data_IF_759607412688
#
_entry.id   IF_759607412688
#
_cell.length_a   1.000
_cell.length_b   1.000
_cell.length_c   1.000
_cell.angle_alpha   90.00
_cell.angle_beta   90.00
_cell.angle_gamma   90.00
#
_symmetry.space_group_name_H-M   'P 1'
#
loop_
_entity.id
_entity.type
_entity.pdbx_description
1 polymer ?
#
# COMPACT_ATOMS: atom_id res chain seq x y z
N UNK A 1 -20.08 21.76 31.29
CA UNK A 1 -19.80 21.56 33.16
C UNK A 1 -18.31 21.75 33.08
N UNK A 2 -17.64 23.30 33.38
CA UNK A 2 -16.28 23.11 33.71
C UNK A 2 -15.32 22.44 34.54
N UNK A 3 -14.84 21.72 34.46
CA UNK A 3 -14.02 21.07 35.41
C UNK A 3 -13.09 21.54 36.81
N UNK A 4 -13.71 22.02 37.56
CA UNK A 4 -13.55 22.90 38.55
C UNK A 4 -12.15 22.80 39.16
N UNK A 5 -10.59 22.86 39.08
CA UNK A 5 -9.51 22.34 39.83
C UNK A 5 -9.99 22.94 41.14
N UNK A 6 -9.40 22.01 42.23
CA UNK A 6 -9.14 22.75 43.49
C UNK A 6 -8.21 23.83 43.91
N UNK A 7 -7.05 23.69 43.07
CA UNK A 7 -6.14 24.59 42.77
C UNK A 7 -5.86 24.96 41.46
N UNK A 8 -6.98 25.61 40.92
CA UNK A 8 -6.70 26.21 39.03
C UNK A 8 -6.23 27.20 39.32
N UNK A 9 -5.09 27.86 39.28
CA UNK A 9 -4.42 29.21 38.89
C UNK A 9 -3.68 29.48 40.04
N UNK A 10 -3.56 28.32 41.33
CA UNK A 10 -2.68 28.80 42.19
C UNK A 10 -1.18 28.46 42.05
N UNK A 11 -0.23 29.33 42.76
CA UNK A 11 1.02 29.24 42.86
C UNK A 11 1.33 27.97 43.14
N UNK A 12 2.52 27.28 42.92
CA UNK A 12 2.79 26.05 43.53
C UNK A 12 3.76 26.10 45.08
N UNK A 13 3.54 24.90 45.74
CA UNK A 13 3.93 25.65 46.89
C UNK A 13 5.37 24.18 46.45
N UNK A 14 6.40 23.77 48.01
CA UNK A 14 7.22 23.41 47.53
C UNK A 14 7.10 21.73 48.16
N UNK A 15 5.88 21.49 49.08
CA UNK A 15 5.36 20.07 48.85
C UNK A 15 4.79 20.13 47.89
N UNK A 16 4.21 20.49 46.86
CA UNK A 16 3.36 20.16 45.75
C UNK A 16 4.51 19.85 44.66
N UNK A 17 5.96 20.58 44.46
CA UNK A 17 7.04 20.20 43.52
C UNK A 17 7.72 19.03 44.07
N UNK A 18 8.11 18.96 45.60
CA UNK A 18 8.47 17.28 46.02
C UNK A 18 7.50 16.76 46.09
N UNK A 19 6.26 16.47 45.84
CA UNK A 19 5.80 15.50 45.26
C UNK A 19 5.47 14.93 43.96
N UNK A 20 5.66 16.22 42.57
CA UNK A 20 5.39 15.84 41.60
C UNK A 20 7.31 15.54 41.16
N UNK A 21 8.06 15.78 41.72
CA UNK A 21 9.21 15.20 42.33
C UNK A 21 9.36 13.83 42.05
N UNK A 22 8.73 13.19 42.95
CA UNK A 22 8.84 11.82 43.73
C UNK A 22 8.21 10.61 43.10
N UNK A 23 6.71 11.48 42.85
CA UNK A 23 6.12 10.81 41.68
C UNK A 23 5.69 10.43 39.90
N UNK A 24 6.43 11.37 39.12
CA UNK A 24 6.55 12.16 38.10
C UNK A 24 6.95 10.82 37.31
N UNK A 25 6.84 9.77 35.93
CA UNK A 25 7.12 8.76 35.93
C UNK A 25 6.94 7.14 36.82
N UNK A 26 6.48 7.57 37.94
CA UNK A 26 6.38 6.19 38.17
C UNK A 26 4.62 5.90 38.41
N UNK A 27 3.80 7.00 38.98
CA UNK A 27 2.56 7.60 38.77
C UNK A 27 2.06 7.98 37.34
N UNK A 28 0.88 7.18 36.95
CA UNK A 28 0.02 8.02 35.57
C UNK A 28 -0.18 9.46 36.14
N UNK A 29 0.17 10.53 35.14
CA UNK A 29 -0.27 11.70 35.22
C UNK A 29 -1.30 12.59 35.77
N UNK A 30 -2.53 11.33 35.66
CA UNK A 30 -3.55 11.75 36.18
C UNK A 30 -4.41 11.77 37.29
N UNK A 31 -3.69 10.37 38.21
CA UNK A 31 -3.76 10.26 39.34
C UNK A 31 -2.88 11.67 40.33
N UNK A 32 -1.70 11.78 39.90
CA UNK A 32 -0.81 12.65 40.30
C UNK A 32 -1.72 14.05 40.17
N UNK A 33 -2.36 14.24 38.71
CA UNK A 33 -3.51 15.36 38.69
C UNK A 33 -4.11 15.60 39.46
N UNK A 34 -5.13 14.62 40.25
CA UNK A 34 -5.96 14.07 41.10
C UNK A 34 -5.77 14.68 42.53
N UNK A 35 -4.79 14.11 42.90
CA UNK A 35 -3.82 14.28 44.32
C UNK A 35 -3.90 15.63 44.55
N UNK A 36 -3.40 16.40 43.43
CA UNK A 36 -2.67 17.52 43.70
C UNK A 36 -4.36 18.77 43.40
N UNK A 37 -5.06 18.47 42.88
CA UNK A 37 -6.34 18.75 42.55
C UNK A 37 -5.82 20.33 41.82
N UNK A 38 -5.13 19.72 40.59
CA UNK A 38 -4.63 20.54 39.49
C UNK A 38 -4.60 19.35 38.14
N UNK A 39 -4.92 20.64 37.05
CA UNK A 39 -4.91 19.78 35.86
C UNK A 39 -3.56 19.02 35.40
N UNK A 40 -3.76 18.06 34.47
CA UNK A 40 -2.56 17.20 33.90
C UNK A 40 -1.90 17.95 33.00
N UNK A 41 -1.90 18.86 32.39
CA UNK A 41 -1.27 20.26 31.58
C UNK A 41 -0.33 20.90 32.66
N UNK A 42 -1.26 21.31 34.06
CA UNK A 42 -0.09 21.66 35.23
C UNK A 42 0.91 20.97 35.64
N UNK A 43 0.46 19.58 35.94
CA UNK A 43 1.74 18.56 36.16
C UNK A 43 2.65 18.86 35.00
N UNK A 44 2.73 18.48 34.30
CA UNK A 44 3.50 18.39 32.56
C UNK A 44 4.48 19.90 32.66
N UNK A 45 3.67 20.74 32.98
CA UNK A 45 4.49 22.07 32.58
C UNK A 45 5.37 21.97 34.42
N UNK A 46 4.76 22.09 35.26
CA UNK A 46 5.44 21.63 36.57
C UNK A 46 6.99 20.62 35.99
N UNK A 47 6.42 19.36 36.18
CA UNK A 47 7.36 18.49 35.74
C UNK A 47 8.41 19.13 34.62
N UNK A 48 8.27 19.80 33.57
CA UNK A 48 9.37 20.58 32.58
C UNK A 48 10.30 21.45 33.34
N UNK A 49 9.56 22.09 34.20
CA UNK A 49 9.97 23.42 34.53
C UNK A 49 11.46 22.42 36.24
N UNK A 50 11.36 21.51 36.23
CA UNK A 50 11.69 20.63 37.33
C UNK A 50 12.84 20.01 37.14
N UNK A 51 12.72 19.69 35.62
CA UNK A 51 14.09 19.47 34.74
C UNK A 51 13.37 17.56 34.59
N UNK A 52 12.30 17.53 35.28
CA UNK A 52 11.66 15.28 35.63
C UNK A 52 11.51 15.22 33.82
N UNK A 53 10.83 16.22 33.06
CA UNK A 53 10.95 15.44 31.33
C UNK A 53 12.15 14.99 30.82
N UNK A 54 11.80 13.65 30.40
CA UNK A 54 12.95 13.21 29.54
C UNK A 54 13.92 13.57 28.51
N UNK A 55 14.91 14.16 28.98
CA UNK A 55 15.71 14.61 28.39
C UNK A 55 15.81 14.66 26.83
N UNK A 56 15.29 16.00 26.61
CA UNK A 56 15.75 16.78 24.95
C UNK A 56 16.69 15.97 24.12
N UNK A 57 16.42 14.88 23.54
CA UNK A 57 17.74 14.31 22.80
C UNK A 57 18.39 15.38 22.21
N UNK A 58 19.57 15.37 22.41
CA UNK A 58 20.58 16.48 22.21
C UNK A 58 20.81 16.85 20.25
N UNK A 59 21.82 18.08 20.39
CA UNK A 59 21.66 17.85 18.57
C UNK A 59 21.85 16.33 18.22
N UNK A 60 21.41 16.17 16.79
CA UNK A 60 21.99 14.87 16.13
C UNK A 60 22.94 14.33 15.74
N UNK A 61 23.49 13.62 16.06
CA UNK A 61 25.22 13.34 15.51
C UNK A 61 25.51 12.68 14.33
N UNK A 62 26.52 12.69 14.12
CA UNK A 62 26.74 11.44 12.87
C UNK A 62 26.40 10.77 12.87
N UNK A 63 26.80 9.31 13.50
CA UNK A 63 26.25 8.34 13.76
C UNK A 63 24.94 8.16 13.50
N UNK A 64 24.02 8.65 14.69
CA UNK A 64 22.36 8.17 14.39
C UNK A 64 22.06 9.23 12.80
N UNK A 65 22.85 9.74 12.37
CA UNK A 65 22.40 10.75 10.73
C UNK A 65 23.21 9.40 9.43
N UNK A 66 24.27 8.83 10.27
CA UNK A 66 24.51 7.67 9.54
C UNK A 66 23.37 6.13 9.55
N UNK A 67 22.91 5.98 10.59
CA UNK A 67 21.50 5.60 10.65
C UNK A 67 20.46 5.92 9.88
N UNK A 68 20.14 6.85 9.88
CA UNK A 68 19.03 7.16 8.81
C UNK A 68 19.64 6.91 6.95
N UNK A 69 20.81 7.31 7.19
CA UNK A 69 20.91 7.15 5.97
C UNK A 69 20.98 5.56 5.18
N UNK A 70 21.20 4.33 5.86
CA UNK A 70 21.54 3.74 5.70
C UNK A 70 19.90 2.91 5.86
N UNK A 71 20.03 2.51 7.17
CA UNK A 71 18.49 1.97 7.87
C UNK A 71 17.52 2.32 7.14
N UNK A 72 17.07 3.29 7.57
CA UNK A 72 15.83 4.36 7.42
C UNK A 72 15.49 4.15 5.91
N UNK A 73 16.58 4.89 4.96
CA UNK A 73 16.51 4.70 3.44
C UNK A 73 16.41 3.19 2.92
N UNK A 74 17.20 2.04 3.22
CA UNK A 74 16.25 0.97 3.09
C UNK A 74 15.36 0.42 3.46
N UNK A 75 14.62 0.90 4.54
CA UNK A 75 13.05 0.90 4.90
C UNK A 75 13.08 -0.61 6.03
N UNK A 76 14.25 -0.45 6.33
CA UNK A 76 14.61 -1.34 7.62
C UNK A 76 13.05 -1.31 8.73
N UNK A 77 12.57 -0.55 8.82
CA UNK A 77 12.20 -0.36 10.13
C UNK A 77 11.58 1.22 10.98
N UNK A 78 10.79 1.68 11.03
CA UNK A 78 10.80 2.24 12.59
C UNK A 78 10.90 2.14 13.77
N UNK A 79 10.68 0.86 13.89
CA UNK A 79 10.77 0.20 15.22
C UNK A 79 12.35 -0.69 15.16
N UNK A 80 12.73 -0.84 13.94
CA UNK A 80 14.23 -0.95 14.01
C UNK A 80 15.14 -0.36 14.42
N UNK A 81 14.60 1.21 13.14
CA UNK A 81 15.55 2.33 13.73
C UNK A 81 15.62 2.66 14.76
N UNK A 82 14.51 2.62 15.85
CA UNK A 82 13.98 3.02 16.91
C UNK A 82 15.12 2.11 17.84
N UNK A 83 15.78 0.65 17.60
CA UNK A 83 16.38 0.60 18.60
C UNK A 83 18.01 1.00 18.52
N UNK A 84 18.46 0.80 17.46
CA UNK A 84 19.27 1.80 16.87
C UNK A 84 19.67 3.13 17.53
N UNK A 85 18.77 4.04 17.59
CA UNK A 85 18.89 5.36 18.01
C UNK A 85 18.12 5.42 19.81
N UNK A 86 18.41 5.00 20.81
CA UNK A 86 17.83 5.19 22.31
C UNK A 86 17.89 6.11 22.46
N UNK A 87 16.42 6.54 23.06
CA UNK A 87 16.41 8.52 23.35
C UNK A 87 15.66 9.08 22.20
N UNK A 88 15.72 8.63 21.35
CA UNK A 88 15.28 9.31 20.06
C UNK A 88 13.61 9.22 19.44
N UNK A 89 12.57 9.54 20.02
CA UNK A 89 11.22 9.52 19.74
C UNK A 89 11.14 9.19 18.01
N UNK A 90 9.53 8.05 17.77
CA UNK A 90 9.23 7.79 15.97
C UNK A 90 9.21 9.53 15.59
N UNK A 91 8.79 9.92 15.97
CA UNK A 91 8.53 11.60 15.26
C UNK A 91 9.28 12.11 15.33
N UNK A 92 10.34 12.12 16.12
CA UNK A 92 11.92 13.40 15.61
C UNK A 92 12.46 12.07 14.58
N UNK A 93 12.95 10.69 14.90
CA UNK A 93 13.20 10.44 13.73
C UNK A 93 12.58 10.78 12.28
N UNK A 94 11.22 10.63 12.54
CA UNK A 94 11.08 10.91 10.95
C UNK A 94 10.91 12.13 10.46
N UNK A 95 11.29 13.09 11.37
CA UNK A 95 11.22 14.67 11.30
C UNK A 95 12.65 14.70 10.68
N UNK A 96 13.56 14.15 11.25
CA UNK A 96 15.32 14.28 11.02
C UNK A 96 15.51 13.76 9.29
N UNK A 97 14.60 12.65 9.67
CA UNK A 97 15.02 11.95 8.28
C UNK A 97 14.59 13.01 6.59
N UNK A 98 13.51 13.35 7.63
CA UNK A 98 12.67 14.66 6.15
C UNK A 98 13.64 16.03 5.96
N UNK A 99 13.90 16.48 7.33
CA UNK A 99 14.85 17.52 7.14
C UNK A 99 16.43 16.94 6.26
N UNK A 100 16.62 15.85 6.42
CA UNK A 100 18.29 15.16 5.52
C UNK A 100 17.52 15.05 4.32
N UNK A 101 16.45 14.88 3.65
CA UNK A 101 15.74 14.46 2.92
C UNK A 101 15.69 13.15 2.33
N UNK A 102 15.96 12.53 3.34
CA UNK A 102 15.33 10.70 3.52
C UNK A 102 14.93 9.88 3.35
N UNK A 103 14.22 9.29 2.25
CA UNK A 103 13.01 8.94 1.93
C UNK A 103 13.06 7.08 2.19
N UNK A 104 12.31 6.71 3.36
CA UNK A 104 12.32 5.16 3.37
C UNK A 104 11.82 4.30 1.66
N UNK A 105 12.38 3.85 1.95
CA UNK A 105 12.18 2.50 0.22
C UNK A 105 11.00 2.07 0.30
N UNK A 106 10.26 1.80 2.00
CA UNK A 106 9.17 1.37 2.14
C UNK A 106 7.88 2.35 1.60
N UNK A 107 8.00 3.43 1.49
CA UNK A 107 7.68 4.60 1.26
C UNK A 107 7.62 5.24 -0.36
N UNK A 108 6.45 5.16 -0.97
CA UNK A 108 5.85 5.63 -2.73
C UNK A 108 6.27 6.67 -2.67
N UNK A 109 7.74 7.23 -3.29
CA UNK A 109 7.33 8.68 -3.84
C UNK A 109 6.59 8.78 -4.54
N UNK A 110 5.84 10.50 -4.79
CA UNK A 110 4.83 10.66 -6.23
C UNK A 110 5.12 10.74 -7.17
N UNK A 111 6.60 10.95 -7.52
CA UNK A 111 7.42 10.62 -9.14
C UNK A 111 6.60 8.58 -9.07
N UNK A 112 6.94 8.09 -8.12
CA UNK A 112 7.00 6.59 -8.89
C UNK A 112 5.54 6.26 -8.78
N UNK A 113 4.60 6.90 -8.38
CA UNK A 113 3.24 6.52 -8.26
C UNK A 113 2.81 7.05 -9.35
N UNK A 114 3.75 8.32 -9.81
CA UNK A 114 2.97 9.03 -11.31
C UNK A 114 3.71 8.03 -12.43
N UNK A 115 4.82 7.62 -12.41
CA UNK A 115 5.18 6.33 -12.96
C UNK A 115 4.50 4.90 -13.26
N UNK A 116 4.19 4.78 -11.88
CA UNK A 116 3.29 3.21 -12.74
C UNK A 116 1.58 3.57 -12.81
N UNK A 117 1.32 4.65 -12.42
CA UNK A 117 0.11 5.10 -13.03
C UNK A 117 0.07 5.34 -14.67
N UNK A 118 0.95 6.11 -15.09
CA UNK A 118 0.97 6.12 -16.70
C UNK A 118 1.28 4.66 -17.02
N UNK A 119 2.21 3.51 -16.82
CA UNK A 119 2.85 2.63 -17.45
C UNK A 119 2.77 1.51 -16.99
N UNK A 120 2.10 1.26 -15.69
CA UNK A 120 1.33 -0.15 -15.21
C UNK A 120 0.40 -0.35 -16.20
N UNK A 121 -0.88 -0.05 -16.80
CA UNK A 121 -1.79 -0.47 -17.58
C UNK A 121 -1.20 -0.89 -19.21
N UNK A 122 -0.28 -0.23 -19.42
CA UNK A 122 0.43 -0.71 -20.61
C UNK A 122 1.36 -1.95 -21.04
N UNK A 123 2.00 -1.56 -19.82
CA UNK A 123 3.39 -2.44 -19.65
C UNK A 123 3.02 -3.47 -18.36
N UNK A 124 1.65 -3.30 -17.97
CA UNK A 124 2.39 -4.54 -16.19
C UNK A 124 2.99 -4.40 -15.28
N UNK A 125 3.49 -5.62 -14.99
CA UNK A 125 4.88 -5.60 -13.84
C UNK A 125 6.33 -5.70 -14.83
N UNK A 126 6.26 -5.65 -16.26
CA UNK A 126 7.18 -4.45 -16.88
C UNK A 126 7.63 -3.51 -16.23
N UNK A 127 6.80 -2.51 -15.79
CA UNK A 127 6.95 -1.56 -15.08
C UNK A 127 8.17 -1.07 -14.41
N UNK A 128 8.65 -2.61 -13.93
CA UNK A 128 10.03 -2.63 -12.88
C UNK A 128 10.97 -2.32 -13.41
N UNK A 129 11.07 -2.09 -14.90
CA UNK A 129 12.46 -1.87 -15.16
C UNK A 129 12.67 -0.22 -15.22
N UNK A 130 11.57 0.86 -15.34
CA UNK A 130 11.48 2.00 -14.87
C UNK A 130 11.04 2.46 -13.21
N UNK A 131 11.19 1.57 -12.48
CA UNK A 131 11.31 1.85 -11.01
C UNK A 131 12.84 0.92 -10.11
N UNK A 132 13.52 1.11 -10.02
CA UNK A 132 14.57 0.01 -9.97
C UNK A 132 14.81 -0.37 -8.23
N UNK A 133 14.29 0.53 -7.48
CA UNK A 133 13.91 0.44 -6.15
C UNK A 133 12.92 -0.56 -5.97
N UNK A 134 12.25 -0.86 -6.90
CA UNK A 134 11.08 -1.48 -6.74
C UNK A 134 10.48 -2.92 -6.71
N UNK A 135 10.23 -4.11 -6.08
CA UNK A 135 10.22 -5.36 -6.38
C UNK A 135 8.76 -5.51 -7.35
N UNK A 136 8.64 -6.37 -8.24
CA UNK A 136 7.19 -6.82 -9.21
C UNK A 136 5.92 -6.74 -7.85
N UNK A 137 6.38 -7.80 -7.04
CA UNK A 137 5.39 -7.85 -5.68
C UNK A 137 4.93 -6.65 -5.19
N UNK A 138 5.85 -5.77 -4.76
CA UNK A 138 5.51 -4.29 -4.48
C UNK A 138 4.59 -2.94 -5.41
N UNK A 139 5.25 -3.68 -6.86
CA UNK A 139 4.58 -2.65 -8.05
C UNK A 139 2.77 -3.77 -7.93
N UNK A 140 2.94 -4.55 -7.71
CA UNK A 140 1.27 -5.44 -7.78
C UNK A 140 0.72 -4.76 -6.62
N UNK A 141 1.13 -4.95 -5.42
CA UNK A 141 0.70 -3.83 -4.27
C UNK A 141 0.06 -2.69 -4.11
N UNK A 142 0.81 -1.76 -4.73
CA UNK A 142 0.54 -0.57 -5.56
C UNK A 142 -0.15 -0.54 -6.42
N UNK A 143 -0.29 -1.45 -7.65
CA UNK A 143 -1.41 -1.28 -8.29
C UNK A 143 -2.19 -1.63 -7.86
N UNK A 144 -2.79 -2.64 -7.25
CA UNK A 144 -4.26 -2.83 -6.59
C UNK A 144 -4.53 -1.95 -5.52
N UNK A 145 -3.45 -1.26 -5.18
CA UNK A 145 -3.66 -0.05 -3.57
C UNK A 145 -4.75 1.15 -5.06
N UNK A 146 -4.13 1.39 -5.82
CA UNK A 146 -4.27 2.33 -7.29
C UNK A 146 -5.86 2.28 -7.89
N UNK A 147 -6.56 0.62 -7.49
CA UNK A 147 -7.17 0.62 -9.20
C UNK A 147 -6.67 0.15 -9.94
N UNK A 148 -5.12 0.34 -10.45
CA UNK A 148 -4.80 -0.37 -12.05
C UNK A 148 -4.74 -1.42 -12.56
N UNK A 149 -5.78 -1.33 -13.83
CA UNK A 149 -5.50 -2.35 -14.56
C UNK A 149 -4.59 -2.98 -15.24
N UNK A 150 -4.00 -3.94 -15.91
CA UNK A 150 -3.39 -4.15 -16.76
C UNK A 150 -4.02 -4.83 -17.86
N UNK A 151 -4.48 -4.21 -18.80
CA UNK A 151 -5.52 -4.14 -20.11
C UNK A 151 -4.16 -4.96 -21.25
N UNK A 152 -4.02 -6.04 -21.01
CA UNK A 152 -3.77 -6.62 -22.51
C UNK A 152 -4.54 -6.42 -23.80
N UNK A 153 -3.74 -5.51 -24.73
CA UNK A 153 -4.17 -5.05 -25.87
C UNK A 153 -4.07 -6.52 -26.93
N UNK A 154 -5.05 -7.40 -26.43
CA UNK A 154 -5.35 -8.26 -27.48
C UNK A 154 -5.75 -7.77 -28.79
N UNK A 155 -4.45 -7.25 -29.12
CA UNK A 155 -4.63 -6.87 -31.01
C UNK A 155 -4.84 -8.28 -31.36
N UNK A 156 -6.41 -8.24 -31.84
CA UNK A 156 -6.65 -9.39 -32.68
C UNK A 156 -6.54 -9.08 -33.88
N UNK A 157 -4.88 -10.16 -34.29
CA UNK A 157 -4.81 -9.64 -35.39
C UNK A 157 -6.09 -10.46 -36.83
N UNK A 158 -6.58 -11.02 -36.79
CA UNK A 158 -7.73 -11.27 -37.59
C UNK A 158 -9.06 -10.97 -37.19
N UNK A 159 -10.10 -9.96 -37.52
CA UNK A 159 -11.31 -10.15 -37.06
C UNK A 159 -12.12 -11.40 -36.76
N UNK A 160 -13.06 -11.15 -35.94
CA UNK A 160 -14.03 -12.80 -35.40
C UNK A 160 -15.10 -12.63 -36.77
N UNK A 161 -14.85 -13.82 -37.55
CA UNK A 161 -15.61 -14.10 -38.82
C UNK A 161 -16.58 -14.71 -37.76
N UNK A 162 -17.39 -14.34 -38.44
CA UNK A 162 -19.14 -14.42 -37.94
C UNK A 162 -19.47 -15.59 -38.83
N UNK A 163 -19.89 -17.02 -38.88
CA UNK A 163 -20.47 -17.95 -40.03
C UNK A 163 -21.49 -17.36 -40.57
N UNK A 164 -21.06 -16.95 -42.05
CA UNK A 164 -22.62 -16.82 -42.66
C UNK A 164 -23.67 -17.81 -42.61
N UNK A 165 -24.98 -17.86 -43.23
CA UNK A 165 -26.11 -18.67 -43.21
C UNK A 165 -25.84 -19.30 -44.12
N UNK A 166 -25.26 -19.33 -45.29
CA UNK A 166 -24.64 -19.93 -46.79
C UNK A 166 -23.86 -21.08 -45.99
N UNK A 167 -22.82 -20.50 -44.77
CA UNK A 167 -21.37 -21.69 -44.92
C UNK A 167 -22.32 -22.50 -43.45
N UNK A 168 -23.33 -21.97 -42.29
CA UNK A 168 -24.21 -22.88 -41.89
C UNK A 168 -24.82 -23.96 -42.56
N UNK A 169 -25.27 -23.38 -43.56
CA UNK A 169 -26.07 -24.39 -44.42
C UNK A 169 -25.20 -25.91 -45.05
N UNK A 170 -24.19 -25.00 -45.89
CA UNK A 170 -22.94 -25.98 -46.14
C UNK A 170 -22.58 -27.03 -45.06
N UNK A 171 -22.36 -26.38 -43.76
CA UNK A 171 -21.79 -27.24 -42.37
C UNK A 171 -22.83 -28.11 -42.35
N UNK A 172 -24.05 -27.92 -42.48
CA UNK A 172 -25.05 -28.83 -41.75
C UNK A 172 -25.19 -29.99 -42.74
N UNK A 173 -25.55 -29.57 -44.30
CA UNK A 173 -25.46 -30.75 -45.31
C UNK A 173 -24.35 -31.58 -44.85
N UNK A 174 -23.07 -31.47 -44.71
CA UNK A 174 -22.05 -32.05 -44.71
C UNK A 174 -21.69 -32.64 -43.27
N UNK A 175 -22.30 -32.39 -42.51
CA UNK A 175 -22.29 -32.98 -40.94
C UNK A 175 -21.62 -34.19 -40.88
N UNK A 176 -22.05 -35.03 -41.66
CA UNK A 176 -21.18 -36.48 -41.77
C UNK A 176 -19.52 -36.45 -42.24
N UNK A 177 -19.31 -35.51 -42.94
CA UNK A 177 -17.50 -35.62 -43.07
C UNK A 177 -16.62 -35.44 -41.90
N UNK A 178 -15.52 -35.79 -41.78
CA UNK A 178 -14.56 -35.47 -40.72
C UNK A 178 -14.25 -33.93 -41.07
N UNK A 179 -13.68 -33.01 -39.67
CA UNK A 179 -13.26 -32.20 -39.97
C UNK A 179 -12.02 -31.62 -41.03
N UNK A 180 -11.34 -32.42 -40.80
CA UNK A 180 -10.23 -32.59 -41.92
C UNK A 180 -10.40 -32.20 -43.75
N UNK A 181 -11.78 -32.81 -43.68
CA UNK A 181 -11.91 -33.46 -45.49
C UNK A 181 -12.81 -31.52 -45.63
N UNK A 182 -13.86 -31.27 -44.45
CA UNK A 182 -14.23 -29.73 -44.84
C UNK A 182 -13.35 -29.07 -44.75
N UNK A 183 -12.06 -28.92 -44.59
CA UNK A 183 -11.53 -28.02 -44.74
C UNK A 183 -10.89 -27.43 -46.53
N UNK A 184 -11.45 -28.58 -47.21
CA UNK A 184 -11.04 -28.23 -48.83
C UNK A 184 -12.39 -27.05 -48.78
N UNK A 185 -13.67 -27.69 -47.68
CA UNK A 185 -14.74 -26.43 -48.57
C UNK A 185 -15.15 -25.51 -48.02
N UNK A 186 -13.93 -24.88 -46.71
CA UNK A 186 -14.21 -23.85 -46.03
C UNK A 186 -12.83 -23.22 -46.51
N UNK A 187 -12.16 -22.80 -47.24
CA UNK A 187 -10.77 -22.14 -47.46
C UNK A 187 -10.53 -21.37 -46.27
N UNK A 188 -11.07 -20.47 -46.18
CA UNK A 188 -11.07 -19.23 -45.11
C UNK A 188 -11.50 -20.09 -43.64
N UNK A 189 -11.45 -21.21 -43.69
CA UNK A 189 -11.81 -21.50 -41.59
C UNK A 189 -11.00 -22.46 -41.59
N UNK A 190 -9.98 -22.44 -39.77
CA UNK A 190 -9.45 -23.16 -39.52
C UNK A 190 -10.33 -24.19 -39.08
N UNK A 191 -9.42 -25.75 -39.34
CA UNK A 191 -10.07 -27.30 -38.76
C UNK A 191 -11.02 -27.05 -37.63
N UNK A 192 -10.36 -26.38 -36.73
CA UNK A 192 -10.44 -26.00 -35.12
C UNK A 192 -12.20 -25.26 -35.40
N UNK A 193 -11.93 -23.97 -35.94
CA UNK A 193 -13.19 -23.59 -36.37
C UNK A 193 -13.94 -24.25 -36.65
N UNK A 194 -14.42 -25.12 -37.54
CA UNK A 194 -15.33 -25.93 -38.50
C UNK A 194 -15.89 -26.69 -36.77
N UNK A 195 -14.64 -27.79 -36.70
CA UNK A 195 -14.65 -28.54 -35.25
C UNK A 195 -15.67 -27.38 -33.96
N UNK A 196 -15.89 -26.60 -33.79
CA UNK A 196 -16.29 -25.78 -33.29
C UNK A 196 -17.65 -25.50 -33.66
N UNK A 197 -18.00 -25.07 -34.95
CA UNK A 197 -18.93 -25.24 -35.57
C UNK A 197 -20.25 -26.54 -35.54
N UNK A 198 -19.90 -27.28 -35.71
CA UNK A 198 -20.19 -28.88 -35.99
C UNK A 198 -20.82 -28.89 -34.31
N UNK A 199 -19.89 -28.61 -33.46
CA UNK A 199 -20.00 -28.84 -31.77
C UNK A 199 -21.63 -27.79 -31.43
N UNK A 200 -21.88 -27.05 -32.17
CA UNK A 200 -22.56 -25.52 -32.47
C UNK A 200 -24.13 -26.32 -32.24
N UNK A 201 -24.04 -26.46 -33.41
CA UNK A 201 -25.09 -27.21 -34.88
C UNK A 201 -25.82 -28.39 -33.87
N UNK A 202 -25.05 -29.65 -33.71
CA UNK A 202 -25.18 -30.71 -32.75
C UNK A 202 -25.99 -30.41 -31.83
N UNK A 203 -25.33 -29.32 -30.89
CA UNK A 203 -25.95 -29.14 -29.89
C UNK A 203 -27.38 -28.39 -29.96
N UNK A 204 -27.69 -27.41 -30.85
CA UNK A 204 -28.82 -26.75 -31.60
C UNK A 204 -29.48 -28.20 -31.71
N UNK A 205 -29.77 -28.39 -33.06
CA UNK A 205 -30.58 -29.63 -33.35
C UNK A 205 -30.83 -30.81 -32.25
N UNK A 206 -30.10 -31.19 -31.19
CA UNK A 206 -30.39 -31.81 -30.43
C UNK A 206 -31.51 -31.43 -29.15
N UNK A 207 -31.27 -29.89 -29.03
CA UNK A 207 -32.46 -29.45 -28.26
C UNK A 207 -33.68 -29.38 -29.10
N UNK A 208 -33.57 -28.53 -30.78
CA UNK A 208 -34.88 -28.94 -31.02
C UNK A 208 -35.72 -30.74 -30.97
N UNK A 209 -35.03 -31.75 -31.24
CA UNK A 209 -35.48 -32.46 -31.04
C UNK A 209 -35.56 -32.79 -29.85
N UNK A 210 -36.07 -32.30 -28.77
CA UNK A 210 -36.32 -32.28 -27.58
C UNK A 210 -38.08 -31.84 -27.34
#
# INVERSE_FOLDING_TARGET
MSQEYRNHRTAWTVDELAFVEAHYGKNPVAEIAAHLGRTVTAIRLAAKALGLCKVQAGPWTEEEKAVLRTHYADGAGIAYVQTQLPGRAKHSITEKARDMGITSARNWHPDEVRILTQLYPKMGTKVVRKLPRRSVESIKIKASQLDLKYTKLKVRETPVQCWTDDEWHLLEKNLHLFPSEMTVLFPNRTKLAIEKAKERLRKHNNMISK
#
